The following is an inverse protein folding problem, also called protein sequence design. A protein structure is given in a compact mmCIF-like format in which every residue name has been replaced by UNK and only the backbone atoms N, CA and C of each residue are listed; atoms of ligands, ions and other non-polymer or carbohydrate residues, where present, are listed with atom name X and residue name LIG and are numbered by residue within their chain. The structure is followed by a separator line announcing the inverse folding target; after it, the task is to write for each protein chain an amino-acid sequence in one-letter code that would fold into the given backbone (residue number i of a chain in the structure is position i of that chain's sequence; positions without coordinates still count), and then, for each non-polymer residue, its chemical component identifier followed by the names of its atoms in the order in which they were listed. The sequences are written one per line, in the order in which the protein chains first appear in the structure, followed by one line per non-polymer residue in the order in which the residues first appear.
data_IF_435488590062
#
_entry.id   IF_435488590062
#
_cell.length_a   1.000
_cell.length_b   1.000
_cell.length_c   1.000
_cell.angle_alpha   90.00
_cell.angle_beta   90.00
_cell.angle_gamma   90.00
#
_symmetry.space_group_name_H-M   'P 1'
#
loop_
_entity.id
_entity.type
_entity.pdbx_description
1 polymer ?
#
# COMPACT_ATOMS: atom_id res chain seq x y z
N UNK A 1 -20.48 22.17 -4.96
CA UNK A 1 -20.69 21.14 -4.06
C UNK A 1 -18.98 21.20 -3.65
N UNK A 2 -18.73 22.18 -2.17
CA UNK A 2 -16.58 22.20 -2.59
C UNK A 2 -16.58 20.57 -1.88
N UNK A 3 -16.13 20.07 -2.43
CA UNK A 3 -15.34 18.45 -1.99
C UNK A 3 -14.88 18.31 -0.24
N UNK A 4 -14.47 19.66 -0.09
CA UNK A 4 -13.51 19.68 1.58
C UNK A 4 -14.48 19.70 2.16
N UNK A 5 -16.28 20.31 2.00
CA UNK A 5 -16.90 20.54 3.10
C UNK A 5 -17.90 18.93 2.66
N UNK A 6 -17.24 17.74 2.28
CA UNK A 6 -17.95 16.32 2.53
C UNK A 6 -17.01 15.30 3.60
N UNK A 7 -17.67 14.24 3.70
CA UNK A 7 -17.04 13.50 4.60
C UNK A 7 -17.22 12.26 3.61
N UNK A 8 -16.08 11.94 3.61
CA UNK A 8 -15.67 10.35 3.02
C UNK A 8 -15.51 9.17 3.70
N UNK A 9 -16.09 8.72 3.40
CA UNK A 9 -16.55 6.78 3.75
C UNK A 9 -15.69 5.55 3.24
N UNK A 10 -14.51 5.50 3.50
CA UNK A 10 -13.86 4.24 2.77
C UNK A 10 -13.96 3.07 4.04
N UNK A 11 -14.45 1.84 3.09
CA UNK A 11 -14.92 0.63 3.29
C UNK A 11 -13.81 -0.16 3.38
N UNK A 12 -13.01 -1.09 4.25
CA UNK A 12 -11.99 -1.81 4.28
C UNK A 12 -10.85 -0.85 4.94
N UNK A 13 -10.00 -0.86 6.07
CA UNK A 13 -8.65 -0.52 6.14
C UNK A 13 -7.30 -1.45 5.96
N UNK A 14 -7.56 -2.03 4.46
CA UNK A 14 -6.59 -2.72 3.90
C UNK A 14 -5.76 -1.65 3.29
N UNK A 15 -4.54 -1.97 2.35
CA UNK A 15 -3.50 -1.25 1.53
C UNK A 15 -4.23 -0.26 0.71
N UNK A 16 -5.25 -0.56 -0.14
CA UNK A 16 -6.25 0.36 -0.70
C UNK A 16 -6.84 1.41 -0.01
N UNK A 17 -7.42 1.34 0.80
CA UNK A 17 -8.07 2.12 1.54
C UNK A 17 -7.23 2.88 2.50
N UNK A 18 -6.21 2.68 2.83
CA UNK A 18 -5.30 3.18 3.77
C UNK A 18 -4.64 4.36 2.20
N UNK A 19 -4.38 3.87 1.60
CA UNK A 19 -3.68 4.67 0.79
C UNK A 19 -4.94 5.65 0.54
N UNK A 20 -6.35 5.29 0.03
CA UNK A 20 -6.87 6.65 -0.15
C UNK A 20 -7.04 6.93 0.55
N UNK A 21 -7.47 7.28 2.20
CA UNK A 21 -7.76 8.03 2.93
C UNK A 21 -6.12 8.76 3.22
N UNK A 22 -4.89 8.29 2.95
CA UNK A 22 -4.11 9.61 2.70
C UNK A 22 -4.26 10.02 1.52
N UNK A 23 -4.35 9.68 0.38
CA UNK A 23 -4.59 10.65 -1.29
C UNK A 23 -6.07 11.46 -0.60
N UNK A 24 -6.86 11.32 0.00
CA UNK A 24 -7.64 12.13 0.50
C UNK A 24 -7.16 13.49 1.18
N UNK A 25 -6.49 12.65 2.34
CA UNK A 25 -6.18 13.68 3.58
C UNK A 25 -4.91 14.59 2.68
N UNK A 26 -4.33 14.09 2.07
CA UNK A 26 -3.45 15.53 1.03
C UNK A 26 -4.09 16.32 0.50
N UNK A 27 -5.14 16.29 0.36
CA UNK A 27 -6.38 17.06 -0.82
C UNK A 27 -7.32 17.81 -0.09
N UNK A 28 -6.76 17.79 1.50
CA UNK A 28 -7.33 18.87 2.66
C UNK A 28 -9.18 18.22 2.88
N UNK A 29 -9.67 17.01 2.10
CA UNK A 29 -10.38 15.81 2.21
C UNK A 29 -10.57 15.02 3.64
N UNK A 30 -11.49 15.10 4.78
CA UNK A 30 -11.46 14.26 5.59
C UNK A 30 -12.40 13.05 5.12
N UNK A 31 -11.80 12.04 5.51
CA UNK A 31 -11.77 10.71 4.93
C UNK A 31 -11.82 9.63 6.64
N UNK A 32 -12.63 9.00 6.34
CA UNK A 32 -13.20 8.26 7.69
C UNK A 32 -12.42 6.40 7.20
N UNK A 33 -12.06 5.77 7.80
CA UNK A 33 -11.96 4.55 7.06
C UNK A 33 -12.54 2.96 8.48
N UNK A 34 -13.38 2.63 7.86
CA UNK A 34 -14.59 1.60 8.71
C UNK A 34 -13.90 0.26 8.16
N UNK A 35 -13.17 -0.58 9.06
CA UNK A 35 -12.90 -1.83 9.07
C UNK A 35 -13.33 -2.71 10.13
N UNK A 36 -13.92 -4.10 9.22
CA UNK A 36 -14.76 -4.85 9.66
C UNK A 36 -13.95 -5.39 11.24
N UNK A 37 -12.57 -5.78 10.87
CA UNK A 37 -11.60 -6.78 12.02
C UNK A 37 -11.34 -5.69 13.22
N UNK A 38 -11.84 -6.38 14.49
CA UNK A 38 -11.36 -5.68 15.48
C UNK A 38 -9.92 -5.03 16.07
N UNK A 39 -9.32 -5.88 15.16
CA UNK A 39 -7.74 -5.68 15.65
C UNK A 39 -6.90 -5.55 14.27
N UNK A 40 -6.07 -4.68 13.68
CA UNK A 40 -5.35 -4.74 12.58
C UNK A 40 -4.29 -5.25 12.85
N UNK A 41 -4.04 -6.85 12.97
CA UNK A 41 -3.22 -7.89 13.20
C UNK A 41 -2.43 -8.08 11.51
N UNK A 42 -1.21 -7.78 11.62
CA UNK A 42 0.23 -8.03 10.39
C UNK A 42 0.33 -9.10 10.16
N UNK A 43 -1.19 -9.80 9.56
CA UNK A 43 -1.06 -11.54 8.60
C UNK A 43 -0.95 -11.17 7.03
N UNK A 44 0.41 -11.91 6.83
CA UNK A 44 0.69 -12.13 5.72
C UNK A 44 1.95 -12.35 5.50
N UNK A 45 2.33 -13.08 4.04
CA UNK A 45 3.73 -13.04 3.64
C UNK A 45 4.16 -11.59 3.32
N UNK A 46 5.60 -12.04 2.85
CA UNK A 46 6.01 -10.59 1.91
C UNK A 46 5.22 -10.75 0.76
N UNK A 47 5.53 -9.79 -0.22
CA UNK A 47 5.19 -9.15 -1.35
C UNK A 47 6.17 -8.27 -1.97
N UNK A 48 6.47 -8.34 -3.10
CA UNK A 48 7.14 -7.27 -4.13
C UNK A 48 6.28 -6.36 -4.56
N UNK A 49 6.96 -5.12 -4.24
CA UNK A 49 6.51 -3.55 -4.50
C UNK A 49 7.16 -3.19 -6.16
N UNK A 50 6.55 -3.81 -7.14
CA UNK A 50 7.16 -3.56 -8.50
C UNK A 50 7.46 -1.85 -8.89
N UNK A 51 7.51 -1.22 -9.69
CA UNK A 51 8.09 0.07 -10.25
C UNK A 51 6.65 0.93 -10.10
N UNK A 52 5.65 -0.03 -10.96
CA UNK A 52 4.39 1.19 -11.01
C UNK A 52 3.60 0.89 -9.05
N UNK A 53 4.22 0.21 -8.45
CA UNK A 53 3.81 0.36 -7.06
C UNK A 53 4.33 1.22 -6.78
N UNK A 54 5.94 1.46 -6.61
CA UNK A 54 6.38 2.27 -6.09
C UNK A 54 6.06 3.92 -6.58
N UNK A 55 5.60 3.65 -7.86
CA UNK A 55 5.50 4.86 -8.81
C UNK A 55 4.37 5.87 -7.86
N UNK A 56 2.92 4.69 -7.68
CA UNK A 56 1.62 5.41 -7.10
C UNK A 56 2.17 5.94 -5.35
N UNK A 57 3.20 5.10 -4.80
CA UNK A 57 3.50 5.77 -3.45
C UNK A 57 4.27 6.97 -3.27
N UNK A 58 5.34 7.15 -4.41
CA UNK A 58 6.29 8.63 -4.60
C UNK A 58 5.08 9.37 -4.56
N UNK A 59 3.80 9.33 -5.75
CA UNK A 59 2.72 10.37 -5.75
C UNK A 59 1.93 10.71 -4.31
N UNK A 60 1.95 9.40 -3.80
CA UNK A 60 1.33 9.68 -1.70
C UNK A 60 2.41 10.42 -1.33
N UNK A 61 3.92 10.71 -1.46
CA UNK A 61 4.81 11.10 -0.88
C UNK A 61 5.43 10.12 0.00
N UNK A 62 5.12 8.86 -0.04
CA UNK A 62 5.11 7.89 1.22
C UNK A 62 6.51 6.53 0.44
N UNK A 63 6.89 7.32 -0.77
CA UNK A 63 8.49 6.47 -1.37
C UNK A 63 9.61 6.07 -0.97
N UNK A 64 10.18 7.26 0.17
CA UNK A 64 11.90 7.28 0.67
C UNK A 64 11.39 6.34 1.93
N UNK A 65 10.23 6.89 2.58
CA UNK A 65 10.56 5.98 3.78
C UNK A 65 9.67 4.68 4.11
N UNK A 66 9.22 4.10 2.63
CA UNK A 66 8.61 2.35 1.85
C UNK A 66 9.75 2.04 1.92
N UNK A 67 10.91 2.72 1.26
CA UNK A 67 12.26 1.97 0.95
C UNK A 67 12.80 2.01 2.00
N UNK A 68 12.70 2.68 2.83
CA UNK A 68 13.97 2.44 4.03
C UNK A 68 13.38 0.92 4.91
N UNK A 69 12.29 0.47 4.65
CA UNK A 69 11.28 -0.42 5.59
C UNK A 69 11.15 -1.68 4.38
N UNK A 70 11.20 -1.48 3.06
CA UNK A 70 11.65 -2.69 2.29
C UNK A 70 12.75 -2.71 1.95
N UNK A 71 12.87 -4.06 1.00
CA UNK A 71 14.63 -4.33 0.57
C UNK A 71 14.29 -4.44 -0.53
N UNK A 72 15.60 -3.71 -1.33
CA UNK A 72 15.54 -3.45 -2.84
C UNK A 72 16.15 -4.83 -3.80
N UNK A 73 15.01 -4.81 -4.87
CA UNK A 73 15.10 -6.43 -5.50
C UNK A 73 15.89 -5.99 -6.40
N UNK A 74 17.18 -6.38 -6.84
CA UNK A 74 17.73 -6.21 -7.99
C UNK A 74 17.57 -7.22 -9.40
N UNK A 75 17.33 -8.46 -8.90
CA UNK A 75 16.26 -9.27 -9.54
C UNK A 75 15.86 -10.05 -9.36
N UNK A 76 14.90 -11.04 -9.48
CA UNK A 76 13.83 -12.16 -9.54
C UNK A 76 13.98 -12.78 -10.63
N UNK A 77 14.12 -14.14 -10.03
CA UNK A 77 14.10 -15.39 -11.19
C UNK A 77 13.02 -16.45 -10.93
N UNK A 78 12.08 -16.90 -11.84
CA UNK A 78 11.38 -18.06 -11.60
C UNK A 78 11.99 -19.58 -12.17
N UNK A 79 11.96 -20.23 -11.38
CA UNK A 79 12.32 -21.52 -11.23
C UNK A 79 11.90 -22.66 -11.23
N UNK A 80 12.16 -23.70 -12.11
CA UNK A 80 11.49 -24.55 -11.92
C UNK A 80 11.75 -26.14 -10.74
N UNK A 81 11.45 -27.51 -10.40
CA UNK A 81 11.59 -27.95 -9.45
C UNK A 81 12.63 -28.67 -9.31
N UNK A 82 13.70 -28.11 -10.45
CA UNK A 82 15.25 -28.80 -10.59
C UNK A 82 15.99 -27.57 -10.13
N UNK A 83 15.68 -26.44 -10.42
CA UNK A 83 16.42 -24.91 -10.39
C UNK A 83 16.56 -24.59 -11.24
N UNK A 84 16.34 -25.15 -12.55
CA UNK A 84 16.53 -24.41 -14.11
C UNK A 84 15.26 -22.86 -14.18
N UNK A 85 16.29 -22.06 -14.56
CA UNK A 85 15.47 -20.90 -14.89
C UNK A 85 14.60 -20.87 -15.91
N UNK A 86 13.47 -20.53 -15.14
CA UNK A 86 12.20 -20.47 -16.47
C UNK A 86 11.86 -18.70 -16.95
N UNK A 87 11.84 -17.93 -15.98
CA UNK A 87 12.25 -16.71 -16.58
C UNK A 87 12.88 -15.97 -15.72
N UNK A 88 13.54 -14.76 -16.08
CA UNK A 88 14.49 -13.95 -15.28
C UNK A 88 14.26 -12.75 -16.36
N UNK A 89 13.10 -11.89 -15.40
CA UNK A 89 13.14 -10.79 -16.19
C UNK A 89 13.99 -9.27 -16.37
N UNK A 90 14.63 -8.90 -16.56
CA UNK A 90 15.22 -8.06 -16.83
C UNK A 90 14.28 -6.72 -15.93
N UNK A 91 15.08 -6.54 -14.40
CA UNK A 91 14.28 -5.45 -13.63
C UNK A 91 15.25 -4.25 -13.60
N UNK A 92 16.14 -4.04 -14.05
CA UNK A 92 17.12 -3.05 -14.39
C UNK A 92 16.54 -1.65 -15.42
N UNK A 93 16.27 -2.85 -16.53
CA UNK A 93 15.93 -1.91 -17.77
C UNK A 93 14.45 -1.01 -17.51
N UNK A 94 13.72 -1.91 -16.34
CA UNK A 94 12.11 -1.48 -16.33
C UNK A 94 12.38 -0.42 -14.91
N UNK A 95 13.31 -0.81 -13.81
CA UNK A 95 13.58 0.54 -13.14
C UNK A 95 14.41 1.76 -13.92
N UNK A 96 15.18 1.61 -14.89
CA UNK A 96 15.75 2.73 -15.80
C UNK A 96 15.28 3.75 -16.49
N UNK A 97 13.81 2.78 -16.97
CA UNK A 97 12.65 3.21 -17.96
C UNK A 97 11.75 4.11 -17.00
N UNK A 98 11.56 3.33 -15.90
CA UNK A 98 10.41 4.35 -15.31
C UNK A 98 11.00 4.86 -14.04
N UNK A 99 12.22 5.32 -13.76
CA UNK A 99 13.30 5.77 -12.18
C UNK A 99 12.46 5.26 -10.87
N UNK A 100 12.48 4.34 -11.15
CA UNK A 100 11.16 3.38 -10.00
C UNK A 100 12.06 2.17 -9.83
N UNK A 101 12.15 1.84 -8.52
CA UNK A 101 13.29 0.42 -8.17
C UNK A 101 11.59 -0.54 -8.05
N UNK A 102 12.23 -1.92 -7.77
CA UNK A 102 11.34 -2.80 -7.29
C UNK A 102 11.71 -3.25 -5.28
N UNK A 103 10.94 -2.85 -5.00
CA UNK A 103 11.45 -3.52 -3.36
C UNK A 103 10.42 -4.98 -3.03
N UNK A 104 10.77 -5.32 -2.19
CA UNK A 104 10.30 -6.79 -1.03
C UNK A 104 9.69 -5.93 0.22
N UNK A 105 8.59 -5.95 0.80
CA UNK A 105 8.40 -5.67 1.88
C UNK A 105 7.14 -6.77 2.71
N UNK A 106 7.29 -7.02 3.73
CA UNK A 106 6.46 -7.63 4.76
C UNK A 106 5.08 -6.94 4.53
N UNK A 107 4.11 -7.43 4.71
CA UNK A 107 2.80 -7.19 4.30
C UNK A 107 2.27 -6.26 5.70
N UNK A 108 2.51 -6.82 6.75
CA UNK A 108 2.49 -5.88 7.99
C UNK A 108 3.49 -5.10 8.01
N UNK A 109 4.44 -4.70 8.04
CA UNK A 109 5.03 -3.47 7.97
C UNK A 109 4.66 -2.49 7.17
N UNK A 110 4.31 -2.47 5.65
CA UNK A 110 3.86 -2.17 4.80
C UNK A 110 2.53 -1.34 5.50
N UNK A 111 1.53 -2.07 6.45
CA UNK A 111 -0.03 -1.70 6.58
C UNK A 111 0.25 -0.97 7.81
N UNK A 112 1.26 -1.54 8.91
CA UNK A 112 1.56 -0.69 9.94
C UNK A 112 2.23 0.65 9.43
N UNK A 113 2.84 0.82 8.24
CA UNK A 113 3.12 1.87 8.43
C UNK A 113 2.10 3.12 7.25
N UNK A 114 1.31 2.89 6.71
CA UNK A 114 0.68 2.99 6.12
C UNK A 114 -0.67 3.85 7.23
N UNK A 115 -1.03 2.47 7.75
CA UNK A 115 -1.58 3.17 9.14
C UNK A 115 -1.07 4.46 10.24
N UNK A 116 -0.18 4.25 10.21
CA UNK A 116 0.55 5.38 11.11
C UNK A 116 0.58 6.82 10.51
N UNK A 117 0.40 6.84 9.03
CA UNK A 117 -0.07 8.27 8.59
C UNK A 117 -1.39 8.59 8.47
N UNK A 118 -2.22 7.75 9.34
CA UNK A 118 -4.19 8.32 9.52
C UNK A 118 -3.98 8.34 10.81
N UNK A 119 -4.81 9.72 11.24
CA UNK A 119 -5.25 9.53 12.39
C UNK A 119 -6.24 8.50 13.39
N UNK A 120 -6.38 8.46 14.69
CA UNK A 120 -6.92 7.16 15.11
C UNK A 120 -8.13 7.57 15.18
N UNK A 121 -8.81 8.97 15.12
CA UNK A 121 -10.03 9.56 15.46
C UNK A 121 -10.65 8.87 14.25
N UNK A 122 -10.13 9.09 12.73
CA UNK A 122 -10.17 8.22 11.52
C UNK A 122 -10.68 6.75 11.26
N UNK A 123 -10.11 6.17 11.89
CA UNK A 123 -9.77 4.53 12.06
C UNK A 123 -10.83 3.72 12.63
N UNK A 124 -12.09 3.21 12.18
CA UNK A 124 -13.13 2.78 12.80
C UNK A 124 -13.50 1.38 13.03
N UNK A 125 -12.30 0.47 13.71
CA UNK A 125 -12.63 -1.06 13.60
C UNK A 125 -13.45 -1.83 14.56
N UNK A 126 -13.84 -2.90 13.82
CA UNK A 126 -15.08 -3.66 14.40
C UNK A 126 -16.12 -3.34 13.43
N UNK A 127 -16.35 -2.37 12.92
CA UNK A 127 -17.21 -1.89 12.05
C UNK A 127 -17.27 -2.21 10.69
N UNK A 128 -18.41 -3.51 10.36
CA UNK A 128 -18.69 -4.03 9.08
C UNK A 128 -19.88 -3.25 8.65
N UNK A 129 -19.66 -2.72 7.31
CA UNK A 129 -20.58 -2.14 6.28
C UNK A 129 -21.56 -3.47 5.81
N UNK A 130 -22.93 -2.87 6.06
CA UNK A 130 -24.17 -3.54 6.06
C UNK A 130 -24.44 -3.67 4.09
N UNK A 131 -25.08 -2.33 4.42
CA UNK A 131 -25.78 -1.76 3.48
C UNK A 131 -25.59 0.01 3.02
N UNK A 132 -25.23 0.21 1.76
CA UNK A 132 -25.80 1.66 1.32
C UNK A 132 -26.79 2.19 1.03
N UNK A 133 -27.55 3.58 0.71
CA UNK A 133 -28.61 3.71 0.23
C UNK A 133 -28.44 5.16 -0.51
#
# INVERSE_FOLDING_TARGET
MNLTDSTFIIVGGGIAGLCAAIGLRQLGIEAHVYESVRELKGIGAGFGLAANAMQALDHLGLKDEISQIGHYLGSYNVLDQKGNILVAPDTRSISQKYKQDNFAIHRADLHRFLLSKIPDSQIHLGKRALSFE
#
